data_IF_434286870936
#
_entry.id   IF_434286870936
#
_cell.length_a   1.000
_cell.length_b   1.000
_cell.length_c   1.000
_cell.angle_alpha   90.00
_cell.angle_beta   90.00
_cell.angle_gamma   90.00
#
_symmetry.space_group_name_H-M   'P 1'
#
loop_
_entity.id
_entity.type
_entity.pdbx_description
1 polymer ?
#
# COMPACT_ATOMS: atom_id res chain seq x y z
N UNK A 1 37.02 18.13 -19.13
CA UNK A 1 36.06 17.60 -18.43
C UNK A 1 35.50 16.47 -19.15
N UNK A 2 34.74 15.63 -19.16
CA UNK A 2 33.72 14.81 -19.70
C UNK A 2 32.68 14.74 -19.31
N UNK A 3 31.64 13.79 -20.02
CA UNK A 3 30.50 12.90 -19.70
C UNK A 3 30.84 11.55 -19.86
N UNK A 4 29.71 10.68 -18.99
CA UNK A 4 30.10 9.31 -19.07
C UNK A 4 29.88 9.05 -20.44
N UNK A 5 29.68 9.80 -21.64
CA UNK A 5 29.59 9.64 -23.00
C UNK A 5 30.82 10.18 -23.49
N UNK A 6 32.06 10.29 -23.19
CA UNK A 6 33.04 10.98 -23.52
C UNK A 6 33.34 12.28 -24.11
N UNK A 7 32.03 13.14 -24.31
CA UNK A 7 32.08 14.24 -24.73
C UNK A 7 32.89 15.58 -23.83
N UNK A 8 33.05 16.58 -24.04
CA UNK A 8 33.83 17.38 -23.65
C UNK A 8 32.62 18.70 -23.20
N UNK A 9 32.47 19.18 -21.86
CA UNK A 9 31.15 20.14 -21.55
C UNK A 9 31.89 21.60 -21.51
N UNK A 10 31.95 22.40 -22.65
CA UNK A 10 31.89 23.86 -22.41
C UNK A 10 31.11 24.37 -21.57
N UNK A 11 31.42 25.23 -20.89
CA UNK A 11 30.71 26.13 -19.62
C UNK A 11 30.17 25.44 -18.32
N UNK A 12 30.72 24.33 -18.00
CA UNK A 12 30.47 23.99 -16.72
C UNK A 12 31.35 24.85 -15.69
N UNK A 13 30.72 25.37 -14.62
CA UNK A 13 30.76 25.96 -13.66
C UNK A 13 31.70 25.09 -12.79
N UNK A 14 32.97 25.92 -12.14
CA UNK A 14 34.15 25.51 -11.80
C UNK A 14 34.30 26.23 -10.40
N UNK A 15 34.15 25.72 -9.21
CA UNK A 15 34.09 26.69 -8.01
C UNK A 15 35.40 26.12 -7.02
N UNK A 16 36.35 27.24 -7.14
CA UNK A 16 37.62 26.50 -6.06
C UNK A 16 37.57 27.20 -4.55
N UNK A 17 37.10 26.68 -3.36
CA UNK A 17 36.69 27.17 -2.22
C UNK A 17 38.48 26.77 -1.51
N UNK A 18 39.54 27.94 -0.70
CA UNK A 18 40.37 27.54 -0.26
C UNK A 18 39.68 26.99 1.31
N UNK A 19 40.50 26.11 1.93
CA UNK A 19 40.21 25.60 3.47
C UNK A 19 39.46 24.69 3.56
N UNK A 20 38.78 24.29 3.09
CA UNK A 20 37.58 22.90 2.68
C UNK A 20 36.22 23.48 3.51
N UNK A 21 35.68 24.64 4.19
CA UNK A 21 34.55 25.21 4.36
C UNK A 21 33.74 25.78 3.27
N UNK A 22 32.47 25.13 3.23
CA UNK A 22 31.49 25.61 2.30
C UNK A 22 30.93 27.05 2.64
N UNK A 23 31.69 27.96 4.41
CA UNK A 23 30.34 29.04 4.67
C UNK A 23 31.98 30.11 5.38
N UNK A 24 32.69 29.69 4.78
CA UNK A 24 34.06 30.80 5.92
C UNK A 24 34.45 32.02 4.04
N UNK A 25 33.88 33.09 4.07
CA UNK A 25 33.91 34.02 3.20
C UNK A 25 35.44 34.45 3.24
N UNK A 26 36.18 33.21 2.68
CA UNK A 26 37.25 33.73 1.74
C UNK A 26 37.80 32.96 0.56
N UNK A 27 37.13 34.11 -0.37
CA UNK A 27 37.56 33.86 -1.82
C UNK A 27 37.49 32.56 -2.38
N UNK A 28 36.21 32.34 -2.75
CA UNK A 28 36.00 31.47 -3.77
C UNK A 28 36.02 31.62 -5.50
N UNK A 29 37.02 31.49 -5.82
CA UNK A 29 37.36 31.91 -7.54
C UNK A 29 36.11 30.70 -8.14
N UNK A 30 35.41 31.33 -9.06
CA UNK A 30 34.59 30.48 -10.31
C UNK A 30 35.19 30.86 -12.01
N UNK A 31 35.09 29.94 -12.16
CA UNK A 31 35.15 29.88 -13.68
C UNK A 31 34.52 29.03 -14.12
N UNK A 32 34.24 28.96 -15.45
CA UNK A 32 34.04 28.20 -16.90
C UNK A 32 34.89 27.37 -17.64
N UNK A 33 34.57 26.16 -18.01
CA UNK A 33 35.42 25.64 -18.58
C UNK A 33 35.25 26.32 -19.77
N UNK A 34 36.24 25.91 -20.87
CA UNK A 34 36.31 26.61 -22.45
C UNK A 34 36.28 25.28 -23.40
N UNK A 35 35.83 25.58 -24.45
CA UNK A 35 35.56 24.34 -25.52
C UNK A 35 36.00 23.68 -25.73
N UNK A 36 36.91 23.21 -25.20
CA UNK A 36 37.77 22.02 -24.76
C UNK A 36 37.33 21.00 -23.45
N UNK A 37 36.76 21.50 -22.44
CA UNK A 37 36.54 21.15 -21.74
C UNK A 37 37.73 21.63 -20.41
N UNK A 38 38.54 22.35 -20.53
CA UNK A 38 39.76 22.75 -19.87
C UNK A 38 39.39 23.76 -19.33
N UNK A 39 39.88 23.90 -17.96
CA UNK A 39 39.64 25.17 -16.87
C UNK A 39 41.46 25.27 -16.38
N UNK A 40 41.41 26.74 -15.74
CA UNK A 40 42.80 27.04 -15.41
C UNK A 40 42.75 28.36 -13.88
N UNK A 41 42.91 27.64 -12.88
CA UNK A 41 43.03 29.00 -11.90
C UNK A 41 44.62 29.31 -11.49
N UNK A 42 44.83 30.18 -11.98
CA UNK A 42 46.52 30.82 -11.37
C UNK A 42 46.19 31.90 -10.34
N UNK A 43 47.82 31.94 -9.72
CA UNK A 43 47.98 32.72 -8.52
C UNK A 43 46.86 32.09 -7.19
N UNK A 44 46.92 30.64 -6.91
CA UNK A 44 46.22 30.13 -6.10
C UNK A 44 46.91 29.64 -5.09
N UNK A 45 46.74 30.49 -3.91
CA UNK A 45 47.40 30.42 -2.57
C UNK A 45 47.60 28.65 -1.86
N UNK A 46 48.80 28.27 -1.79
CA UNK A 46 49.17 27.03 -1.10
C UNK A 46 48.04 26.57 0.31
N UNK A 47 47.69 25.41 -0.07
CA UNK A 47 47.12 24.66 0.88
C UNK A 47 46.06 24.43 1.06
N UNK A 48 45.04 23.42 1.96
CA UNK A 48 43.87 22.47 1.22
C UNK A 48 43.09 23.26 0.48
N UNK A 49 42.71 22.80 -0.90
CA UNK A 49 40.86 23.50 -1.41
C UNK A 49 40.59 22.20 -1.53
N UNK A 50 39.34 23.07 -2.42
CA UNK A 50 37.92 21.72 -2.66
C UNK A 50 37.81 22.65 -4.08
N UNK A 51 37.36 21.47 -5.17
CA UNK A 51 37.09 21.49 -6.37
C UNK A 51 35.21 21.76 -6.32
N UNK A 52 34.30 22.38 -6.78
CA UNK A 52 32.89 22.21 -6.76
C UNK A 52 32.69 21.85 -8.30
N UNK A 53 32.88 21.09 -9.11
CA UNK A 53 32.08 20.90 -10.77
C UNK A 53 30.74 20.82 -10.72
N UNK A 54 30.26 21.69 -11.73
CA UNK A 54 28.73 21.35 -11.89
C UNK A 54 28.44 21.97 -13.22
N UNK A 55 27.44 21.12 -13.54
CA UNK A 55 26.89 21.72 -14.91
C UNK A 55 25.27 21.42 -15.02
N UNK A 56 24.42 21.94 -15.63
CA UNK A 56 22.95 21.44 -15.83
C UNK A 56 22.59 20.10 -16.51
N UNK A 57 21.82 19.46 -15.68
CA UNK A 57 21.19 18.29 -15.96
C UNK A 57 22.80 16.71 -15.71
N UNK A 58 23.54 17.46 -14.58
CA UNK A 58 24.47 16.49 -13.89
C UNK A 58 24.64 16.41 -12.67
N UNK A 59 25.45 15.63 -11.95
CA UNK A 59 25.78 15.12 -10.33
C UNK A 59 26.96 16.28 -10.47
N UNK A 60 26.62 17.58 -9.52
CA UNK A 60 27.90 18.18 -8.64
C UNK A 60 28.93 17.11 -8.52
N UNK A 61 30.02 17.36 -8.92
CA UNK A 61 31.63 16.67 -8.73
C UNK A 61 32.45 17.04 -7.34
N UNK A 62 32.75 17.16 -6.64
CA UNK A 62 33.97 17.68 -5.57
C UNK A 62 35.55 16.91 -5.94
N UNK A 63 36.36 17.49 -5.94
CA UNK A 63 37.40 17.22 -5.66
C UNK A 63 38.84 17.87 -4.66
N UNK A 64 38.86 17.04 -3.84
CA UNK A 64 40.00 17.86 -2.78
C UNK A 64 41.17 17.54 -2.85
N UNK A 65 42.20 18.69 -2.70
CA UNK A 65 43.43 18.79 -2.96
C UNK A 65 44.35 19.56 -1.12
N UNK A 66 45.71 18.97 -1.67
CA UNK A 66 46.58 20.55 -1.22
C UNK A 66 47.31 20.45 -2.20
N UNK A 67 47.92 22.14 -2.30
CA UNK A 67 48.70 22.76 -2.82
C UNK A 67 49.94 22.97 -1.94
N UNK A 68 51.12 23.07 -2.39
CA UNK A 68 51.99 22.48 -1.81
C UNK A 68 52.55 24.11 -2.77
N UNK A 69 53.63 25.19 -2.20
CA UNK A 69 54.00 26.37 -2.35
C UNK A 69 54.77 26.07 -4.13
N UNK A 70 54.57 26.54 -5.23
CA UNK A 70 54.97 27.01 -6.20
C UNK A 70 54.35 25.72 -7.01
N UNK A 71 53.75 24.80 -6.96
CA UNK A 71 53.02 23.18 -7.49
C UNK A 71 52.24 23.97 -8.05
N UNK A 72 52.13 23.09 -9.23
CA UNK A 72 50.47 22.93 -10.33
C UNK A 72 50.25 21.66 -10.05
N UNK A 73 49.24 22.03 -10.12
CA UNK A 73 48.10 20.71 -9.65
C UNK A 73 46.95 20.60 -10.46
N UNK A 74 46.96 19.11 -11.37
CA UNK A 74 46.43 18.55 -12.03
C UNK A 74 45.31 18.16 -11.70
N UNK A 75 44.18 18.06 -12.17
CA UNK A 75 42.53 17.84 -11.22
C UNK A 75 42.63 16.42 -12.20
N UNK A 76 43.13 15.96 -12.90
CA UNK A 76 43.05 14.75 -14.16
C UNK A 76 41.71 15.11 -14.85
N UNK A 77 40.61 14.09 -15.62
CA UNK A 77 39.84 14.23 -15.78
C UNK A 77 38.81 14.08 -14.83
N UNK A 78 37.81 14.76 -14.66
CA UNK A 78 36.63 15.15 -14.21
C UNK A 78 35.75 14.73 -14.56
N UNK A 79 34.82 12.80 -14.29
CA UNK A 79 33.76 12.91 -14.93
C UNK A 79 32.58 13.26 -14.53
N UNK A 80 31.50 14.15 -14.99
CA UNK A 80 30.14 14.52 -14.60
C UNK A 80 29.30 13.47 -15.07
N UNK A 81 29.16 12.60 -13.99
CA UNK A 81 27.30 11.74 -14.09
C UNK A 81 26.20 12.52 -14.39
N UNK A 82 25.35 12.23 -15.70
CA UNK A 82 24.17 13.04 -15.59
C UNK A 82 23.67 12.55 -14.14
N UNK A 83 22.50 13.46 -14.13
CA UNK A 83 21.42 13.28 -13.25
C UNK A 83 20.65 12.64 -13.81
N UNK A 84 20.49 10.91 -13.27
CA UNK A 84 19.27 10.92 -13.82
C UNK A 84 18.27 11.29 -12.86
N UNK A 85 17.41 11.37 -13.82
CA UNK A 85 16.00 11.92 -13.32
C UNK A 85 15.36 10.28 -12.72
N UNK A 86 15.62 9.75 -11.40
CA UNK A 86 15.12 9.00 -10.61
C UNK A 86 13.87 10.10 -10.05
N UNK A 87 12.70 9.92 -10.70
CA UNK A 87 11.47 10.17 -10.68
C UNK A 87 11.11 9.56 -8.78
N UNK A 88 11.81 10.07 -8.24
CA UNK A 88 11.61 9.53 -6.56
C UNK A 88 10.68 10.99 -6.06
N UNK A 89 9.30 10.81 -6.61
CA UNK A 89 8.68 11.63 -6.17
C UNK A 89 8.32 11.44 -4.47
N UNK A 90 8.87 11.82 -3.97
CA UNK A 90 8.91 12.30 -2.53
C UNK A 90 7.94 12.68 -2.22
N UNK A 91 6.71 12.15 -2.05
CA UNK A 91 5.29 12.36 -1.90
C UNK A 91 5.33 13.05 -0.31
N UNK A 92 4.82 13.94 -0.44
CA UNK A 92 5.24 14.67 1.32
C UNK A 92 3.74 13.89 1.77
N UNK A 93 3.94 13.41 3.31
CA UNK A 93 2.58 13.12 3.93
C UNK A 93 1.39 13.46 3.87
N UNK A 94 1.75 14.10 3.96
CA UNK A 94 -0.11 15.11 3.26
C UNK A 94 -0.41 14.91 1.84
N UNK A 95 0.32 14.47 0.73
CA UNK A 95 0.25 13.95 -0.20
C UNK A 95 -0.26 12.75 -0.26
N UNK A 96 0.63 11.87 -0.22
CA UNK A 96 0.21 10.34 0.58
C UNK A 96 -1.04 10.14 1.28
N UNK A 97 -1.26 11.18 2.22
CA UNK A 97 -3.04 11.03 2.42
C UNK A 97 -3.84 11.44 2.08
N UNK A 98 -3.81 12.55 1.13
CA UNK A 98 -4.48 12.19 -0.27
C UNK A 98 -4.78 11.48 -1.11
N UNK A 99 -3.67 10.89 -1.30
CA UNK A 99 -4.02 9.54 -2.14
C UNK A 99 -4.50 8.68 -1.65
N UNK A 100 -4.29 7.83 -0.31
CA UNK A 100 -4.87 7.15 0.43
C UNK A 100 -6.41 7.45 0.86
N UNK A 101 -6.57 8.56 0.95
CA UNK A 101 -7.86 8.93 1.05
C UNK A 101 -8.97 9.02 -0.63
N UNK A 102 -8.66 9.49 -1.45
CA UNK A 102 -9.41 9.32 -2.74
C UNK A 102 -9.57 7.79 -2.89
N UNK A 103 -8.17 6.96 -2.81
CA UNK A 103 -8.02 5.38 -2.95
C UNK A 103 -9.45 4.68 -2.34
N UNK A 104 -9.62 5.24 -1.02
CA UNK A 104 -10.84 4.64 -0.02
C UNK A 104 -11.99 5.12 -0.46
N UNK A 105 -12.07 6.35 -1.60
CA UNK A 105 -13.31 6.78 -1.70
C UNK A 105 -13.86 6.60 -2.92
N UNK A 106 -12.58 5.93 -3.97
CA UNK A 106 -13.08 5.06 -4.63
C UNK A 106 -13.67 3.74 -4.62
N UNK A 107 -13.08 2.93 -3.42
CA UNK A 107 -13.14 1.62 -3.27
C UNK A 107 -14.55 1.23 -2.71
N UNK A 108 -14.97 2.94 -1.80
CA UNK A 108 -16.64 2.85 -0.91
C UNK A 108 -17.40 2.96 -1.94
N UNK A 109 -17.22 3.23 -3.52
CA UNK A 109 -17.89 3.15 -4.59
C UNK A 109 -18.18 1.89 -5.68
N UNK A 110 -17.18 1.12 -4.52
CA UNK A 110 -16.94 -0.38 -5.35
C UNK A 110 -18.33 -1.07 -5.62
N UNK A 111 -19.05 -1.35 -6.34
CA UNK A 111 -20.14 -2.54 -6.41
C UNK A 111 -20.60 -3.22 -7.66
N UNK A 112 -20.63 -4.48 -7.15
CA UNK A 112 -20.40 -5.41 -8.02
C UNK A 112 -21.71 -5.54 -9.04
N UNK A 113 -22.00 -5.21 -10.27
CA UNK A 113 -23.41 -4.75 -11.27
C UNK A 113 -24.09 -3.72 -11.00
N UNK A 114 -23.26 -2.66 -9.71
CA UNK A 114 -23.71 -1.69 -9.48
C UNK A 114 -24.59 -1.72 -8.01
N UNK A 115 -24.42 -2.65 -7.59
CA UNK A 115 -25.74 -2.90 -6.33
C UNK A 115 -24.64 -3.66 -5.32
N UNK A 116 -23.78 -4.80 -5.39
CA UNK A 116 -23.64 -5.57 -4.76
C UNK A 116 -21.97 -4.66 -3.66
N UNK A 117 -21.67 -4.48 -2.70
CA UNK A 117 -20.90 -3.96 -2.34
C UNK A 117 -19.78 -4.69 -2.23
N UNK A 118 -18.32 -4.14 -2.79
CA UNK A 118 -16.94 -4.71 -3.17
C UNK A 118 -16.05 -3.78 -2.84
N UNK A 119 -15.97 -3.48 -1.30
CA UNK A 119 -15.03 -2.68 -0.37
C UNK A 119 -13.79 -3.11 -0.15
N UNK A 120 -13.64 -4.55 0.23
CA UNK A 120 -12.53 -4.59 0.79
C UNK A 120 -11.77 -5.17 0.15
N UNK A 121 -11.71 -4.70 -1.41
CA UNK A 121 -11.00 -5.12 -2.75
C UNK A 121 -10.28 -3.63 -3.38
N UNK A 122 -9.17 -3.92 -3.51
CA UNK A 122 -8.03 -2.64 -4.06
C UNK A 122 -7.80 -3.40 -5.46
N UNK A 123 -7.93 -2.53 -6.34
CA UNK A 123 -7.87 -2.70 -7.84
C UNK A 123 -6.22 -2.13 -8.16
N UNK A 124 -5.91 -0.69 -7.49
CA UNK A 124 -4.78 0.28 -8.21
C UNK A 124 -3.32 -0.91 -7.43
N UNK A 125 -2.76 -0.04 -8.85
CA UNK A 125 -1.54 -1.12 -9.20
C UNK A 125 -0.13 -0.85 -7.74
N UNK A 126 -0.59 0.78 -7.51
CA UNK A 126 0.26 0.88 -6.21
C UNK A 126 -0.81 1.55 -4.74
N UNK A 127 -1.45 0.42 -4.30
CA UNK A 127 -2.48 0.93 -3.50
C UNK A 127 -1.52 1.28 -2.02
N UNK A 128 -1.76 2.27 -1.62
CA UNK A 128 -1.41 3.07 0.04
C UNK A 128 -1.92 2.40 0.99
N UNK A 129 -1.30 1.82 1.58
CA UNK A 129 -1.80 1.02 3.28
C UNK A 129 -2.89 2.28 3.87
N UNK A 130 -3.73 1.51 4.78
CA UNK A 130 -5.05 2.19 5.34
C UNK A 130 -5.06 2.80 6.61
N UNK A 131 -5.04 3.73 7.21
CA UNK A 131 -4.65 4.15 8.62
C UNK A 131 -5.74 3.81 9.40
N UNK A 132 -5.89 3.56 10.56
CA UNK A 132 -6.83 2.85 11.19
C UNK A 132 -8.11 3.36 11.49
N UNK A 133 -8.52 4.40 10.77
CA UNK A 133 -9.13 5.76 10.61
C UNK A 133 -10.35 4.87 9.82
N UNK A 134 -9.58 4.51 8.73
CA UNK A 134 -10.11 4.29 7.06
C UNK A 134 -10.35 2.92 7.40
N UNK A 135 -9.78 2.16 7.89
CA UNK A 135 -10.28 0.71 8.12
C UNK A 135 -11.61 1.05 8.96
N UNK A 136 -11.63 1.71 10.38
CA UNK A 136 -12.71 1.77 10.95
C UNK A 136 -13.93 2.31 10.42
N UNK A 137 -14.06 3.20 8.96
CA UNK A 137 -14.87 3.80 7.82
C UNK A 137 -15.12 3.11 7.28
N UNK A 138 -14.58 1.71 6.35
CA UNK A 138 -14.73 0.69 5.81
C UNK A 138 -15.46 -0.07 6.28
N UNK A 139 -15.10 -0.96 7.27
CA UNK A 139 -15.92 -1.66 8.73
C UNK A 139 -17.48 -1.04 8.85
N UNK A 140 -17.49 0.22 8.94
CA UNK A 140 -18.67 0.62 9.34
C UNK A 140 -19.64 0.69 8.15
N UNK A 141 -18.71 1.61 6.51
CA UNK A 141 -19.54 1.07 5.80
C UNK A 141 -20.07 0.27 5.03
N UNK A 142 -19.29 -0.90 4.99
CA UNK A 142 -19.97 -2.18 4.75
C UNK A 142 -20.99 -2.86 5.95
N UNK A 143 -20.80 -2.40 6.72
CA UNK A 143 -21.91 -2.99 8.32
C UNK A 143 -23.14 -2.52 8.11
N UNK A 144 -23.59 -1.09 7.68
CA UNK A 144 -24.53 -0.13 6.89
C UNK A 144 -24.93 -0.39 5.78
N UNK A 145 -24.49 -1.06 4.77
CA UNK A 145 -25.00 -0.64 3.38
C UNK A 145 -26.10 -1.64 3.29
N UNK A 146 -27.33 -0.88 2.46
CA UNK A 146 -28.03 -1.32 2.26
C UNK A 146 -28.56 -3.11 2.20
N UNK A 147 -27.43 -3.08 0.95
CA UNK A 147 -27.68 -4.53 0.14
C UNK A 147 -27.14 -5.72 1.53
N UNK A 148 -26.39 -5.39 2.53
CA UNK A 148 -25.86 -5.92 3.86
C UNK A 148 -27.15 -6.61 4.49
N UNK A 149 -27.96 -5.20 4.76
CA UNK A 149 -29.52 -5.30 5.29
C UNK A 149 -30.26 -6.74 4.44
N UNK A 150 -30.22 -6.43 3.23
CA UNK A 150 -31.01 -7.47 2.05
C UNK A 150 -30.49 -8.69 2.28
N UNK A 151 -29.27 -9.00 2.33
CA UNK A 151 -28.84 -10.38 2.22
C UNK A 151 -28.79 -11.00 3.61
N UNK A 152 -28.40 -10.40 4.76
CA UNK A 152 -28.88 -10.74 5.77
C UNK A 152 -30.18 -11.67 5.76
N UNK A 153 -31.71 -10.31 5.45
CA UNK A 153 -32.73 -11.23 5.69
C UNK A 153 -33.26 -12.14 4.95
N UNK A 154 -32.78 -12.19 3.26
CA UNK A 154 -32.36 -13.50 2.90
C UNK A 154 -31.96 -14.70 3.39
N UNK A 155 -30.48 -14.53 4.23
CA UNK A 155 -30.02 -15.58 4.76
C UNK A 155 -31.01 -16.01 6.36
N UNK A 156 -31.34 -15.12 6.79
CA UNK A 156 -32.66 -15.68 7.74
C UNK A 156 -33.59 -16.26 7.32
N UNK A 157 -34.47 -15.77 6.21
CA UNK A 157 -35.45 -16.58 5.43
C UNK A 157 -35.36 -18.08 5.07
N UNK A 158 -33.81 -18.29 4.45
CA UNK A 158 -33.18 -19.53 4.56
C UNK A 158 -33.28 -20.59 5.54
N UNK A 159 -32.62 -19.63 6.47
CA UNK A 159 -32.35 -20.45 7.68
C UNK A 159 -33.43 -20.89 8.74
N UNK A 160 -34.55 -19.67 8.67
CA UNK A 160 -35.87 -20.56 8.64
C UNK A 160 -36.55 -21.52 7.73
N UNK A 161 -36.97 -20.87 6.65
CA UNK A 161 -37.05 -22.30 5.94
C UNK A 161 -36.76 -23.99 5.95
N UNK A 162 -35.12 -23.39 6.94
CA UNK A 162 -34.48 -24.84 6.94
C UNK A 162 -34.35 -25.57 8.41
N UNK A 163 -35.05 -24.70 9.07
CA UNK A 163 -35.62 -24.54 10.70
C UNK A 163 -34.05 -24.67 11.20
N UNK A 164 -32.73 -23.95 10.72
CA UNK A 164 -31.24 -23.52 11.13
C UNK A 164 -31.59 -22.99 12.20
N UNK A 165 -30.59 -23.55 13.18
CA UNK A 165 -30.24 -22.83 14.90
C UNK A 165 -32.47 -23.46 15.45
N UNK A 166 -32.71 -23.99 15.61
CA UNK A 166 -34.38 -24.19 16.40
C UNK A 166 -34.34 -23.79 17.47
N UNK A 167 -33.45 -23.41 18.13
CA UNK A 167 -33.91 -22.73 19.33
C UNK A 167 -34.22 -21.44 19.68
N UNK A 168 -34.21 -20.75 18.05
CA UNK A 168 -34.89 -19.62 17.62
C UNK A 168 -36.31 -19.56 17.58
N UNK A 169 -36.71 -20.69 17.34
CA UNK A 169 -38.27 -21.09 16.95
C UNK A 169 -38.71 -20.33 15.83
N UNK A 170 -40.10 -20.85 15.60
CA UNK A 170 -40.61 -20.60 14.17
C UNK A 170 -41.75 -19.11 13.94
N UNK A 171 -41.66 -18.78 12.81
CA UNK A 171 -42.60 -17.59 12.52
C UNK A 171 -41.68 -16.22 12.46
N UNK A 172 -42.23 -15.22 12.68
CA UNK A 172 -41.46 -13.61 12.47
C UNK A 172 -40.99 -13.45 13.74
N UNK A 173 -41.41 -14.15 14.78
CA UNK A 173 -40.35 -14.21 16.13
C UNK A 173 -38.97 -14.66 15.94
N UNK A 174 -39.12 -16.13 15.39
CA UNK A 174 -37.60 -16.64 14.82
C UNK A 174 -37.06 -16.14 13.73
N UNK A 175 -37.69 -15.64 13.17
CA UNK A 175 -37.26 -14.77 11.80
C UNK A 175 -36.32 -13.47 12.10
N UNK A 176 -37.41 -13.34 13.20
CA UNK A 176 -36.06 -11.96 13.39
C UNK A 176 -35.10 -11.99 14.65
N UNK A 177 -35.01 -13.15 15.39
CA UNK A 177 -34.09 -13.63 16.18
C UNK A 177 -32.57 -13.88 15.05
N UNK A 178 -32.99 -14.56 13.96
CA UNK A 178 -32.22 -15.02 12.81
C UNK A 178 -31.53 -13.56 12.14
N UNK A 179 -32.76 -12.58 11.86
CA UNK A 179 -31.73 -11.85 11.39
C UNK A 179 -30.58 -11.21 12.08
N UNK A 180 -31.03 -11.06 13.21
CA UNK A 180 -30.68 -10.32 14.28
C UNK A 180 -29.12 -10.99 15.36
N UNK A 181 -29.71 -11.99 14.58
CA UNK A 181 -27.94 -12.66 15.39
C UNK A 181 -27.06 -12.73 13.52
N UNK A 182 -27.68 -12.96 12.39
CA UNK A 182 -27.04 -12.73 11.28
C UNK A 182 -26.30 -11.24 11.41
N UNK A 183 -27.03 -10.35 11.58
CA UNK A 183 -26.71 -9.15 11.57
C UNK A 183 -25.67 -8.63 12.74
N UNK A 184 -25.86 -9.08 13.74
CA UNK A 184 -24.79 -8.55 14.75
C UNK A 184 -23.39 -9.64 14.53
N UNK A 185 -23.17 -10.47 13.70
CA UNK A 185 -22.22 -11.42 13.18
C UNK A 185 -21.81 -10.48 12.09
N UNK A 186 -22.41 -9.96 11.26
CA UNK A 186 -21.73 -9.48 10.30
C UNK A 186 -21.23 -8.05 11.23
N UNK A 187 -21.40 -7.45 11.43
CA UNK A 187 -21.07 -6.05 12.84
C UNK A 187 -20.10 -6.18 13.07
N UNK A 188 -20.07 -7.15 14.24
CA UNK A 188 -18.76 -7.96 14.84
C UNK A 188 -17.53 -8.40 13.81
N UNK A 189 -17.76 -9.39 13.13
CA UNK A 189 -16.77 -9.49 12.15
C UNK A 189 -16.31 -8.42 11.41
N UNK A 190 -17.13 -7.54 10.58
CA UNK A 190 -16.56 -6.51 9.87
C UNK A 190 -15.69 -5.28 11.32
N UNK A 191 -16.35 -5.57 12.43
CA UNK A 191 -15.83 -4.19 13.17
C UNK A 191 -14.05 -5.21 13.92
N UNK A 192 -14.41 -6.26 14.15
CA UNK A 192 -13.23 -7.37 14.91
C UNK A 192 -11.96 -7.30 13.59
N UNK A 193 -12.40 -8.36 12.89
CA UNK A 193 -11.58 -9.03 11.92
C UNK A 193 -11.76 -7.58 10.51
N UNK A 194 -12.37 -6.18 10.26
CA UNK A 194 -12.23 -5.35 9.62
C UNK A 194 -11.58 -4.38 9.85
N UNK A 195 -11.33 -4.22 11.16
CA UNK A 195 -11.02 -2.33 11.30
C UNK A 195 -9.66 -2.88 12.87
N UNK A 196 -10.57 -3.60 14.43
CA UNK A 196 -9.94 -3.86 15.52
C UNK A 196 -8.49 -4.19 15.17
N UNK A 197 -8.26 -5.23 14.55
CA UNK A 197 -7.38 -6.59 14.83
C UNK A 197 -6.20 -5.88 13.84
N UNK A 198 -7.02 -5.71 12.37
CA UNK A 198 -6.13 -5.25 11.31
C UNK A 198 -5.45 -3.47 11.99
N UNK A 199 -6.09 -2.98 12.45
CA UNK A 199 -5.38 -1.71 13.01
C UNK A 199 -4.09 -2.37 13.98
N UNK A 200 -4.86 -3.17 15.54
CA UNK A 200 -3.37 -3.74 15.83
C UNK A 200 -2.41 -4.50 15.87
N UNK A 201 -2.43 -5.02 14.72
CA UNK A 201 -1.57 -5.82 14.15
C UNK A 201 -0.66 -5.29 12.44
N UNK A 202 -1.18 -3.94 12.50
CA UNK A 202 -0.97 -3.07 11.54
C UNK A 202 -1.14 -4.07 10.20
N UNK A 203 -2.16 -4.62 9.94
CA UNK A 203 -2.76 -5.17 8.81
C UNK A 203 -3.79 -4.81 7.72
N UNK A 204 -3.49 -4.88 6.91
CA UNK A 204 -4.54 -4.46 5.54
C UNK A 204 -5.15 -5.47 5.20
N UNK A 205 -6.93 -5.10 5.78
CA UNK A 205 -8.06 -5.77 5.54
C UNK A 205 -8.45 -6.49 3.71
N UNK A 206 -7.66 -5.47 3.25
CA UNK A 206 -8.65 -5.69 1.85
C UNK A 206 -7.57 -6.86 1.03
N UNK A 207 -8.34 -7.30 0.34
CA UNK A 207 -7.59 -8.50 -1.18
C UNK A 207 -6.99 -7.09 -2.24
N UNK A 208 -5.69 -7.63 -2.60
CA UNK A 208 -5.06 -6.84 -3.89
C UNK A 208 -5.46 -7.52 -4.72
N UNK A 209 -6.05 -7.12 -5.73
CA UNK A 209 -6.40 -7.65 -7.01
C UNK A 209 -5.04 -8.10 -7.99
N UNK A 210 -4.59 -9.42 -8.46
CA UNK A 210 -3.18 -9.52 -9.32
C UNK A 210 -3.19 -9.10 -10.53
N UNK A 211 -4.22 -9.77 -11.49
CA UNK A 211 -4.54 -9.00 -12.67
C UNK A 211 -4.00 -9.52 -13.48
N UNK A 212 -2.30 -10.16 -13.55
CA UNK A 212 -1.60 -10.22 -13.96
C UNK A 212 -0.60 -12.15 -14.01
N UNK A 213 -0.44 -12.40 -14.99
CA UNK A 213 0.15 -13.63 -14.84
C UNK A 213 -0.65 -14.97 -15.28
N UNK A 214 0.24 -16.20 -15.07
CA UNK A 214 -0.88 -17.18 -15.84
C UNK A 214 -2.28 -17.81 -14.47
N UNK A 215 -3.15 -18.47 -15.65
CA UNK A 215 -4.34 -18.72 -14.26
C UNK A 215 -4.25 -19.20 -13.04
N UNK A 216 -3.31 -20.39 -13.44
CA UNK A 216 -2.58 -20.82 -12.49
C UNK A 216 -2.19 -20.08 -11.19
N UNK A 217 -1.56 -19.25 -11.44
CA UNK A 217 -0.41 -18.14 -10.47
C UNK A 217 -1.48 -17.18 -9.63
N UNK A 218 -2.47 -16.89 -10.90
CA UNK A 218 -3.40 -16.09 -9.92
C UNK A 218 -4.25 -16.81 -8.82
N UNK A 219 -4.65 -18.14 -9.26
CA UNK A 219 -5.42 -19.04 -8.65
C UNK A 219 -4.56 -19.34 -7.16
N UNK A 220 -3.72 -19.77 -7.33
CA UNK A 220 -2.31 -19.99 -5.93
C UNK A 220 -2.94 -18.80 -5.22
N UNK A 221 -2.27 -17.75 -5.75
CA UNK A 221 -2.28 -16.28 -4.98
C UNK A 221 -3.52 -16.08 -4.35
N UNK A 222 -4.77 -16.19 -5.35
CA UNK A 222 -6.09 -15.85 -4.28
C UNK A 222 -6.54 -17.37 -3.65
N UNK A 223 -6.05 -17.96 -3.40
CA UNK A 223 -6.14 -19.24 -2.02
C UNK A 223 -4.94 -18.66 -1.56
N UNK A 224 -3.65 -18.44 -1.59
CA UNK A 224 -3.06 -18.30 -0.38
C UNK A 224 -3.00 -16.91 0.47
N UNK A 225 -3.73 -15.85 -0.12
CA UNK A 225 -3.96 -14.50 0.66
C UNK A 225 -5.43 -14.78 1.45
N UNK A 226 -6.01 -15.98 1.33
CA UNK A 226 -6.96 -16.26 2.83
C UNK A 226 -6.35 -16.32 3.64
N UNK A 227 -4.86 -16.79 3.78
CA UNK A 227 -3.83 -17.11 5.08
C UNK A 227 -2.56 -15.85 5.17
N UNK A 228 -2.65 -14.99 4.03
CA UNK A 228 -1.54 -14.07 4.29
C UNK A 228 -1.79 -12.72 3.63
N UNK A 229 -1.48 -11.41 4.43
CA UNK A 229 -1.86 -10.94 4.02
C UNK A 229 -1.22 -9.19 3.80
N UNK A 230 -1.59 -8.26 3.24
CA UNK A 230 -0.32 -7.17 3.12
C UNK A 230 -0.38 -6.53 4.74
N UNK A 231 0.83 -6.04 5.54
CA UNK A 231 0.44 -5.18 6.23
C UNK A 231 0.89 -3.79 6.14
N UNK A 232 0.49 -2.80 6.87
CA UNK A 232 0.85 -1.22 6.83
C UNK A 232 2.27 -0.96 5.85
N UNK A 233 2.85 -1.91 5.86
CA UNK A 233 4.42 -1.28 5.24
C UNK A 233 4.15 -1.96 3.58
N UNK A 234 3.25 -2.80 2.95
CA UNK A 234 2.79 -3.48 1.65
C UNK A 234 3.46 -4.72 1.90
N UNK A 235 4.42 -5.29 3.36
CA UNK A 235 4.81 -6.51 3.01
C UNK A 235 3.80 -7.50 3.43
N UNK A 236 4.19 -8.98 2.65
CA UNK A 236 3.24 -10.41 3.09
C UNK A 236 3.59 -10.84 4.21
N UNK A 237 2.39 -11.03 5.28
CA UNK A 237 2.42 -11.86 6.41
C UNK A 237 1.55 -12.33 6.88
N UNK A 238 1.70 -13.58 7.75
CA UNK A 238 0.44 -14.18 7.83
C UNK A 238 -1.01 -13.26 7.95
N UNK A 239 -2.25 -13.55 8.68
CA UNK A 239 -3.36 -13.01 7.99
C UNK A 239 -3.66 -12.96 9.39
N UNK A 240 -2.99 -12.83 10.70
CA UNK A 240 -3.11 -12.95 12.04
C UNK A 240 -4.71 -12.59 12.42
N UNK A 241 -5.12 -11.25 12.12
CA UNK A 241 -6.15 -9.94 11.65
C UNK A 241 -7.47 -10.89 11.49
N UNK A 242 -7.49 -11.59 10.42
CA UNK A 242 -8.28 -12.56 9.51
C UNK A 242 -8.72 -13.82 10.71
N UNK A 243 -7.61 -14.17 10.46
CA UNK A 243 -7.95 -15.70 11.40
C UNK A 243 -8.16 -15.29 12.63
N UNK A 244 -7.77 -14.37 13.79
CA UNK A 244 -8.29 -14.21 14.73
C UNK A 244 -9.57 -13.72 15.08
N UNK A 245 -9.77 -12.44 14.17
CA UNK A 245 -11.00 -11.90 14.06
C UNK A 245 -12.19 -13.20 13.35
N UNK A 246 -11.65 -14.28 12.82
CA UNK A 246 -12.77 -15.35 12.58
C UNK A 246 -13.46 -16.09 13.86
N UNK A 247 -12.22 -16.25 14.65
CA UNK A 247 -12.43 -17.19 16.23
C UNK A 247 -12.72 -15.71 16.80
N UNK A 248 -12.41 -14.80 17.22
CA UNK A 248 -13.10 -13.86 18.06
C UNK A 248 -14.67 -14.19 17.51
N UNK A 249 -14.87 -13.64 16.53
CA UNK A 249 -16.14 -13.19 16.10
C UNK A 249 -17.15 -14.74 16.32
N UNK A 250 -16.81 -15.98 15.93
CA UNK A 250 -17.07 -17.40 16.56
C UNK A 250 -17.71 -16.64 17.72
N UNK A 251 -16.83 -17.04 18.80
CA UNK A 251 -16.64 -17.29 20.36
C UNK A 251 -18.03 -15.97 21.01
N UNK A 252 -17.70 -14.52 20.17
CA UNK A 252 -18.63 -13.64 20.61
C UNK A 252 -20.55 -14.11 20.25
N UNK A 253 -20.56 -15.06 18.93
CA UNK A 253 -21.78 -15.33 18.39
C UNK A 253 -22.24 -16.42 19.35
N UNK A 254 -21.58 -17.11 20.36
CA UNK A 254 -21.90 -18.10 21.30
C UNK A 254 -23.09 -17.01 22.57
N UNK A 255 -22.93 -15.91 22.27
CA UNK A 255 -23.48 -15.39 23.59
C UNK A 255 -24.78 -14.87 23.35
N UNK A 256 -24.91 -15.04 21.69
CA UNK A 256 -26.91 -14.37 21.69
C UNK A 256 -27.35 -16.12 20.60
N UNK A 257 -26.50 -16.48 20.25
CA UNK A 257 -27.01 -17.79 19.93
C UNK A 257 -27.88 -18.97 20.83
N UNK A 258 -28.79 -19.97 20.62
CA UNK A 258 -29.64 -20.96 21.23
C UNK A 258 -28.38 -21.54 22.10
N UNK A 259 -28.45 -21.81 23.03
CA UNK A 259 -27.41 -22.98 23.85
C UNK A 259 -27.50 -24.34 23.49
N UNK A 260 -28.80 -24.60 22.75
CA UNK A 260 -28.83 -25.98 22.20
C UNK A 260 -27.90 -26.24 20.13
N UNK A 261 -27.69 -24.74 20.27
CA UNK A 261 -26.75 -24.44 19.18
C UNK A 261 -25.82 -24.27 18.89
N UNK A 262 -25.02 -23.80 20.38
CA UNK A 262 -23.88 -23.44 20.70
C UNK A 262 -22.83 -24.23 20.59
N UNK A 263 -21.85 -23.78 19.58
CA UNK A 263 -20.49 -24.83 19.22
C UNK A 263 -19.61 -24.93 20.32
N UNK A 264 -19.15 -26.00 20.54
CA UNK A 264 -18.16 -26.05 21.22
C UNK A 264 -16.87 -26.05 20.78
N UNK A 265 -15.55 -26.09 21.30
CA UNK A 265 -14.29 -25.56 20.80
C UNK A 265 -14.13 -26.52 19.49
N UNK A 266 -14.47 -27.97 18.97
CA UNK A 266 -14.34 -28.20 17.65
C UNK A 266 -14.82 -27.64 16.64
N UNK A 267 -16.24 -27.16 16.84
CA UNK A 267 -16.71 -26.34 15.59
C UNK A 267 -16.08 -24.83 15.63
N UNK A 268 -15.51 -24.35 16.49
CA UNK A 268 -15.12 -23.06 16.37
C UNK A 268 -13.50 -23.19 15.57
N UNK A 269 -12.98 -24.04 15.48
CA UNK A 269 -11.89 -24.62 14.39
C UNK A 269 -12.65 -25.03 13.11
N UNK A 270 -13.48 -25.53 13.47
CA UNK A 270 -14.19 -26.59 11.97
C UNK A 270 -14.83 -24.87 11.02
N UNK A 271 -15.40 -23.89 11.90
CA UNK A 271 -15.84 -23.23 11.22
C UNK A 271 -15.17 -22.05 10.59
N UNK A 272 -13.91 -21.90 11.29
CA UNK A 272 -12.55 -21.31 10.89
C UNK A 272 -12.08 -21.64 9.50
N UNK A 273 -12.01 -23.04 9.94
CA UNK A 273 -11.47 -24.00 8.29
C UNK A 273 -12.37 -23.22 7.00
N UNK A 274 -14.04 -23.83 7.47
CA UNK A 274 -14.95 -23.16 6.41
C UNK A 274 -14.84 -21.66 5.97
N UNK A 275 -14.43 -20.85 7.17
CA UNK A 275 -14.52 -19.45 6.48
C UNK A 275 -13.63 -18.93 6.18
N UNK A 276 -12.22 -19.82 6.50
CA UNK A 276 -10.86 -19.65 5.51
C UNK A 276 -11.03 -20.07 3.95
N UNK A 277 -11.27 -21.86 3.59
CA UNK A 277 -11.94 -21.90 2.49
C UNK A 277 -13.03 -20.96 1.40
N UNK A 278 -13.66 -20.53 2.61
CA UNK A 278 -15.24 -19.61 2.00
C UNK A 278 -14.40 -18.68 1.34
N UNK A 279 -13.20 -17.67 2.09
CA UNK A 279 -12.26 -16.28 2.08
C UNK A 279 -11.10 -17.05 0.55
N UNK A 280 -11.23 -18.06 0.31
CA UNK A 280 -10.46 -18.60 -0.89
C UNK A 280 -10.84 -18.33 -2.01
N UNK A 281 -12.55 -18.88 -1.67
CA UNK A 281 -13.23 -18.95 -2.86
C UNK A 281 -13.78 -17.49 -3.51
N UNK A 282 -14.15 -16.67 -2.34
CA UNK A 282 -14.72 -14.91 -2.89
C UNK A 282 -13.18 -14.83 -3.40
N UNK A 283 -11.80 -14.94 -3.09
CA UNK A 283 -10.38 -14.62 -3.46
C UNK A 283 -10.84 -14.63 -4.69
N UNK A 284 -10.45 -16.03 -5.23
CA UNK A 284 -10.77 -16.70 -6.61
C UNK A 284 -11.80 -15.91 -7.34
N UNK A 285 -13.11 -15.89 -6.99
CA UNK A 285 -14.19 -15.00 -7.47
C UNK A 285 -13.51 -13.65 -7.69
N UNK A 286 -13.16 -12.65 -6.61
CA UNK A 286 -12.45 -11.70 -7.13
C UNK A 286 -11.56 -11.07 -7.94
N UNK A 287 -10.93 -12.80 -8.33
CA UNK A 287 -9.41 -12.31 -9.48
C UNK A 287 -10.27 -12.63 -10.89
N UNK A 288 -10.86 -13.47 -10.90
CA UNK A 288 -11.59 -13.61 -12.27
C UNK A 288 -12.45 -13.02 -12.75
N UNK A 289 -13.90 -12.93 -11.85
CA UNK A 289 -15.25 -12.24 -11.99
C UNK A 289 -15.53 -11.17 -11.97
N UNK A 290 -14.97 -10.58 -10.25
CA UNK A 290 -16.37 -9.61 -9.60
C UNK A 290 -15.47 -8.17 -10.48
N UNK A 291 -14.16 -8.48 -10.98
CA UNK A 291 -13.56 -7.02 -11.68
C UNK A 291 -14.37 -7.04 -13.16
N UNK A 292 -14.36 -8.18 -13.72
CA UNK A 292 -15.42 -7.82 -15.09
C UNK A 292 -16.69 -6.77 -14.72
N UNK A 293 -17.08 -7.17 -13.09
CA UNK A 293 -18.86 -7.23 -13.37
C UNK A 293 -18.65 -5.54 -12.11
N UNK A 294 -17.29 -5.20 -12.03
CA UNK A 294 -17.55 -4.00 -11.17
C UNK A 294 -17.37 -2.73 -12.36
N UNK A 295 -18.11 -1.76 -12.67
CA UNK A 295 -18.15 -0.83 -13.06
C UNK A 295 -17.16 0.53 -12.77
N UNK A 296 -16.95 1.02 -11.59
CA UNK A 296 -15.77 1.61 -10.97
C UNK A 296 -14.31 1.18 -11.19
N UNK A 297 -14.33 -0.27 -11.24
CA UNK A 297 -12.86 -0.66 -11.47
C UNK A 297 -12.41 -0.58 -13.01
N UNK A 298 -13.39 -0.70 -13.84
CA UNK A 298 -12.49 -0.43 -15.19
C UNK A 298 -12.65 0.77 -15.85
N UNK A 299 -13.39 1.85 -14.93
CA UNK A 299 -12.74 3.74 -15.41
C UNK A 299 -11.38 3.70 -14.39
N UNK A 300 -10.96 3.04 -13.61
CA UNK A 300 -9.55 3.31 -13.25
C UNK A 300 -8.84 2.83 -13.83
N UNK A 301 -8.47 2.70 -14.79
CA UNK A 301 -7.46 2.19 -15.73
C UNK A 301 -7.24 3.12 -16.58
N UNK A 302 -6.23 4.30 -16.44
CA UNK A 302 -5.46 4.79 -18.14
C UNK A 302 -5.34 4.08 -19.21
N UNK A 303 -5.79 3.96 -19.78
CA UNK A 303 -5.27 3.10 -21.63
C UNK A 303 -4.08 3.30 -21.88
#
# INVERSE_FOLDING_TARGET
MTGTDGETYEGAKVVLALNGTETGAQAAQTIETDSTGEFLFSGVPAGPFTLAVSSAGFVTQKVTGVLAPGQAYDAKMIVLPMLEATNEVRVSASAQMEIATEQIHIEEQQRVLGVLPNYYVSYEKNPMPLTSRQKFQLAFRSSVDPFTFLLTGVFAGVEQAQNTFAGYGQGMQGYGKRFGANYADTVVSNTIGGAILPSLFRQDPRYFYKGTGSIRARTEYAIATAVICKGDNMRWQLNYSGILGGLAAGGISNLYYPSSDRSGVELTFENLAVGLAGSAVQNIFQEFVVKKLTPSARRAQPQ
#
